data_IF_966708749081
#
_entry.id   IF_966708749081
#
_cell.length_a   1.000
_cell.length_b   1.000
_cell.length_c   1.000
_cell.angle_alpha   90.00
_cell.angle_beta   90.00
_cell.angle_gamma   90.00
#
_symmetry.space_group_name_H-M   'P 1'
#
loop_
_entity.id
_entity.type
_entity.pdbx_description
1 polymer ?
#
# COMPACT_ATOMS: atom_id res chain seq x y z
N UNK A 1 16.16 15.06 8.14
CA UNK A 1 14.35 14.81 7.33
C UNK A 1 13.81 15.41 8.43
N UNK A 2 12.27 15.61 7.77
CA UNK A 2 11.72 16.12 8.86
C UNK A 2 9.89 15.19 9.25
N UNK A 3 10.08 14.75 10.44
CA UNK A 3 9.15 13.71 11.13
C UNK A 3 7.73 14.56 11.17
N UNK A 4 7.52 15.60 11.15
CA UNK A 4 6.46 16.56 10.80
C UNK A 4 5.52 15.89 10.28
N UNK A 5 5.97 15.97 9.04
CA UNK A 5 4.86 15.44 7.80
C UNK A 5 4.54 13.55 7.53
N UNK A 6 5.24 12.88 8.45
CA UNK A 6 4.50 11.52 8.81
C UNK A 6 3.34 11.64 9.70
N UNK A 7 4.06 12.53 10.77
CA UNK A 7 3.35 12.22 12.03
C UNK A 7 1.65 12.78 11.75
N UNK A 8 1.86 13.71 10.94
CA UNK A 8 0.58 14.92 10.43
C UNK A 8 -0.47 13.41 9.39
N UNK A 9 0.24 12.76 8.86
CA UNK A 9 -0.27 12.18 7.86
C UNK A 9 -1.31 10.65 8.71
N UNK A 10 -0.11 10.54 9.89
CA UNK A 10 -0.65 9.34 10.85
C UNK A 10 -2.66 10.02 11.63
N UNK A 11 -2.16 11.33 11.64
CA UNK A 11 -2.94 11.87 12.82
C UNK A 11 -4.47 12.22 11.57
N UNK A 12 -4.29 12.75 10.60
CA UNK A 12 -5.17 12.53 9.33
C UNK A 12 -5.87 11.51 8.80
N UNK A 13 -5.08 10.57 8.79
CA UNK A 13 -5.42 9.21 8.86
C UNK A 13 -6.45 8.60 9.69
N UNK A 14 -6.10 8.50 10.46
CA UNK A 14 -6.84 8.59 12.48
C UNK A 14 -8.65 8.89 11.85
N UNK A 15 -8.10 10.24 11.69
CA UNK A 15 -9.13 11.31 11.85
C UNK A 15 -10.21 10.48 10.45
N UNK A 16 -9.62 10.04 9.47
CA UNK A 16 -10.42 9.52 7.97
C UNK A 16 -10.93 7.94 8.56
N UNK A 17 -10.37 6.95 8.93
CA UNK A 17 -10.85 5.96 9.65
C UNK A 17 -11.52 6.16 10.38
N UNK A 18 -11.91 6.78 11.99
CA UNK A 18 -12.62 7.25 12.62
C UNK A 18 -14.02 7.55 12.09
N UNK A 19 -13.56 8.27 11.06
CA UNK A 19 -15.04 8.93 10.32
C UNK A 19 -15.68 8.04 9.02
N UNK A 20 -14.74 6.70 8.91
CA UNK A 20 -15.21 5.74 7.80
C UNK A 20 -15.66 4.88 8.33
N UNK A 21 -15.08 4.40 9.51
CA UNK A 21 -15.82 3.37 10.01
C UNK A 21 -17.05 3.33 10.89
N UNK A 22 -17.30 4.63 11.77
CA UNK A 22 -18.19 5.15 12.39
C UNK A 22 -19.57 4.74 11.69
N UNK A 23 -19.42 5.29 10.03
CA UNK A 23 -20.89 5.47 9.60
C UNK A 23 -21.23 4.36 9.60
N UNK A 24 -22.41 3.88 9.88
CA UNK A 24 -23.21 3.06 9.28
C UNK A 24 -23.59 3.05 7.73
N UNK A 25 -23.05 2.49 7.18
CA UNK A 25 -22.62 2.15 5.57
C UNK A 25 -23.81 0.66 4.62
N UNK A 26 -24.03 0.85 3.20
CA UNK A 26 -24.65 0.09 2.61
C UNK A 26 -23.70 -0.90 2.38
N UNK A 27 -23.66 -2.27 2.77
CA UNK A 27 -23.22 -3.48 2.38
C UNK A 27 -23.28 -3.64 0.70
N UNK A 28 -22.31 -2.51 0.02
CA UNK A 28 -22.01 -2.86 -1.99
C UNK A 28 -20.21 -3.58 -1.71
N UNK A 29 -20.20 -3.97 -2.91
CA UNK A 29 -18.80 -3.45 -3.64
C UNK A 29 -17.42 -2.39 -3.21
N UNK A 30 -18.05 -1.84 -3.31
CA UNK A 30 -17.75 0.06 -3.57
C UNK A 30 -17.54 0.44 -1.92
N UNK A 31 -18.02 0.05 -1.20
CA UNK A 31 -18.31 -0.08 0.54
C UNK A 31 -16.61 -0.64 0.68
N UNK A 32 -16.75 -1.94 0.32
CA UNK A 32 -16.29 -3.10 0.46
C UNK A 32 -14.18 -2.93 -0.20
N UNK A 33 -14.03 -2.38 -1.34
CA UNK A 33 -13.39 -2.02 -2.12
C UNK A 33 -12.67 -0.92 -1.43
N UNK A 34 -13.52 0.14 -1.39
CA UNK A 34 -12.90 0.91 -0.38
C UNK A 34 -12.27 1.07 1.12
N UNK A 35 -13.34 0.46 1.83
CA UNK A 35 -12.42 -0.02 2.95
C UNK A 35 -11.18 -0.56 3.11
N UNK A 36 -11.10 -1.44 2.07
CA UNK A 36 -9.56 -2.08 1.86
C UNK A 36 -8.62 -0.87 1.80
N UNK A 37 -8.74 -0.46 0.90
CA UNK A 37 -8.27 0.88 0.54
C UNK A 37 -7.66 2.18 1.70
N UNK A 38 -8.53 2.13 2.32
CA UNK A 38 -8.51 2.42 3.43
C UNK A 38 -7.79 2.49 4.88
N UNK A 39 -7.47 0.55 4.77
CA UNK A 39 -6.86 -0.42 5.51
C UNK A 39 -5.80 -0.28 4.82
N UNK A 40 -5.60 -0.50 4.04
CA UNK A 40 -4.14 -0.71 2.88
C UNK A 40 -3.08 0.82 3.52
N UNK A 41 -4.18 2.05 3.46
CA UNK A 41 -3.23 3.45 3.24
C UNK A 41 -2.86 3.60 5.12
N UNK A 42 -3.25 2.85 5.64
CA UNK A 42 -2.93 2.94 6.75
C UNK A 42 -1.72 2.25 7.32
N UNK A 43 -1.80 0.87 6.89
CA UNK A 43 -1.13 0.22 6.83
C UNK A 43 0.76 1.08 6.31
N UNK A 44 0.63 1.33 4.91
CA UNK A 44 1.60 1.94 4.25
C UNK A 44 2.03 3.14 4.70
N UNK A 45 1.40 4.01 5.51
CA UNK A 45 1.66 5.31 5.84
C UNK A 45 2.19 4.58 7.41
N UNK A 46 1.78 3.89 8.16
CA UNK A 46 2.39 2.92 9.50
C UNK A 46 4.09 2.82 8.77
N UNK A 47 3.76 1.87 8.38
CA UNK A 47 5.40 1.34 7.64
C UNK A 47 6.16 2.28 7.25
N UNK A 48 6.36 3.56 6.42
CA UNK A 48 6.67 4.14 6.04
C UNK A 48 7.67 4.90 7.05
N UNK A 49 6.26 5.23 7.93
CA UNK A 49 6.66 6.11 9.57
C UNK A 49 7.94 5.39 10.37
N UNK A 50 7.42 4.11 10.23
CA UNK A 50 7.81 2.95 11.13
C UNK A 50 9.76 3.21 10.28
N UNK A 51 9.74 3.10 8.97
CA UNK A 51 10.43 3.05 7.83
C UNK A 51 11.83 4.25 8.19
N UNK A 52 11.26 5.53 8.14
CA UNK A 52 11.91 6.81 8.34
C UNK A 52 12.43 6.59 9.90
N UNK A 53 11.76 6.56 10.97
CA UNK A 53 12.05 6.83 11.85
C UNK A 53 13.07 5.43 12.63
N UNK A 54 13.16 4.78 12.33
CA UNK A 54 14.19 3.21 12.12
C UNK A 54 15.58 3.42 11.73
N UNK A 55 15.80 4.14 10.60
CA UNK A 55 16.72 4.82 9.41
C UNK A 55 17.56 5.61 10.48
N UNK A 56 17.06 6.66 11.93
CA UNK A 56 18.36 7.13 12.67
C UNK A 56 18.94 6.61 13.46
N UNK A 57 18.50 5.36 14.00
CA UNK A 57 19.11 4.02 14.45
C UNK A 57 20.32 2.93 13.76
N UNK A 58 21.36 3.12 14.58
CA UNK A 58 22.41 2.33 13.82
C UNK A 58 22.15 0.96 14.53
N UNK A 59 22.39 0.07 13.48
CA UNK A 59 22.32 -1.25 14.16
C UNK A 59 20.90 -2.21 13.67
N UNK A 60 19.85 -1.65 13.09
CA UNK A 60 18.71 -2.17 12.50
C UNK A 60 18.10 -2.57 11.60
N UNK A 61 19.32 -2.95 10.40
CA UNK A 61 19.86 -3.29 9.15
C UNK A 61 18.86 -4.10 8.44
N UNK A 62 18.82 -5.46 9.92
CA UNK A 62 17.90 -6.87 9.03
C UNK A 62 16.54 -6.24 9.35
N UNK A 63 16.42 -5.70 10.18
CA UNK A 63 14.47 -5.67 10.71
C UNK A 63 14.22 -4.25 9.31
N UNK A 64 14.80 -2.92 9.28
CA UNK A 64 14.96 -2.36 8.00
C UNK A 64 14.50 -2.62 6.58
N UNK A 65 15.59 -3.75 6.31
CA UNK A 65 15.73 -5.21 5.49
C UNK A 65 13.93 -5.52 5.26
N UNK A 66 13.97 -5.79 6.27
CA UNK A 66 12.26 -6.87 6.36
C UNK A 66 10.91 -6.17 6.01
N UNK A 67 11.24 -4.94 6.69
CA UNK A 67 10.17 -3.89 6.45
C UNK A 67 10.05 -3.50 5.49
N UNK A 68 10.79 -2.92 4.49
CA UNK A 68 11.40 -1.91 3.23
C UNK A 68 10.62 -3.55 2.56
N UNK A 69 10.83 -4.56 2.36
CA UNK A 69 10.71 -5.89 1.27
C UNK A 69 8.64 -6.04 1.76
N UNK A 70 8.21 -5.57 2.21
CA UNK A 70 6.89 -5.88 2.87
C UNK A 70 6.51 -4.47 2.34
N UNK A 71 6.73 -3.28 2.45
CA UNK A 71 6.05 -2.30 1.37
C UNK A 71 6.10 -2.13 0.75
N UNK A 72 6.81 -2.88 -0.29
CA UNK A 72 7.25 -2.23 -1.74
C UNK A 72 5.71 -3.32 -2.02
N UNK A 73 5.50 -4.73 -2.03
CA UNK A 73 3.97 -5.09 -2.18
C UNK A 73 2.63 -4.69 -1.26
N UNK A 74 2.93 -4.25 -0.92
CA UNK A 74 1.69 -2.94 0.29
C UNK A 74 1.38 -1.64 -1.43
N UNK A 75 2.72 -0.98 -1.14
CA UNK A 75 2.04 0.35 -1.88
C UNK A 75 1.89 -0.51 -3.45
N UNK A 76 1.90 -1.81 -4.06
CA UNK A 76 1.50 -2.20 -5.34
C UNK A 76 0.05 -2.70 -5.10
N UNK A 77 -0.15 -3.36 -3.76
CA UNK A 77 -1.97 -3.94 -3.48
C UNK A 77 -2.47 -2.24 -3.55
N UNK A 78 -1.95 -1.01 -2.83
CA UNK A 78 -2.69 -0.12 -2.37
C UNK A 78 -2.93 0.72 -3.64
N UNK A 79 -2.00 0.69 -5.02
CA UNK A 79 -2.39 1.71 -6.46
C UNK A 79 -3.17 1.01 -7.24
N UNK A 80 -3.12 -0.90 -7.00
CA UNK A 80 -4.21 -1.69 -7.80
C UNK A 80 -6.01 -1.24 -7.17
N UNK A 81 -5.86 -1.99 -5.44
CA UNK A 81 -6.75 -1.41 -5.31
C UNK A 81 -8.02 -0.01 -5.74
N UNK A 82 -7.26 1.04 -5.46
CA UNK A 82 -7.08 2.40 -6.15
C UNK A 82 -8.20 2.62 -7.66
N UNK A 83 -6.94 1.50 -8.42
CA UNK A 83 -7.82 1.41 -9.75
C UNK A 83 -8.85 0.34 -9.39
N UNK A 84 -8.89 -0.65 -9.23
CA UNK A 84 -10.76 -1.24 -8.60
C UNK A 84 -11.27 -0.59 -8.21
N UNK A 85 -11.08 0.46 -7.44
CA UNK A 85 -12.36 1.39 -6.75
C UNK A 85 -12.69 2.41 -8.04
N UNK A 86 -11.84 3.09 -8.78
CA UNK A 86 -12.09 3.77 -10.04
C UNK A 86 -12.40 3.04 -10.58
N UNK A 87 -12.32 1.91 -11.19
CA UNK A 87 -12.81 0.91 -12.33
C UNK A 87 -14.59 0.90 -11.82
N UNK A 88 -14.19 0.63 -10.53
CA UNK A 88 -15.99 0.18 -9.77
C UNK A 88 -16.63 1.45 -10.67
N UNK A 89 -16.38 2.16 -9.67
CA UNK A 89 -17.33 3.87 -10.06
C UNK A 89 -17.50 4.28 -11.52
N UNK A 90 -16.62 3.63 -12.24
CA UNK A 90 -16.64 4.25 -14.23
C UNK A 90 -17.54 3.13 -14.43
N UNK A 91 -17.59 1.91 -14.23
CA UNK A 91 -17.85 0.66 -14.59
C UNK A 91 -19.72 0.45 -14.28
N UNK A 92 -20.08 1.13 -12.69
CA UNK A 92 -21.59 1.40 -12.52
C UNK A 92 -22.27 2.45 -13.19
N UNK A 93 -21.52 3.47 -13.31
CA UNK A 93 -22.03 4.70 -14.15
C UNK A 93 -22.87 4.06 -15.71
N UNK A 94 -21.55 3.15 -16.21
CA UNK A 94 -22.01 2.75 -17.26
C UNK A 94 -22.52 1.64 -17.51
N UNK A 95 -23.07 1.16 -16.46
CA UNK A 95 -24.21 -0.31 -16.70
C UNK A 95 -23.45 -1.51 -17.34
N UNK A 96 -22.04 -1.60 -16.77
CA UNK A 96 -20.80 -2.38 -17.07
C UNK A 96 -20.43 -3.70 -16.46
N UNK A 97 -21.60 -4.05 -15.14
CA UNK A 97 -21.08 -4.49 -14.30
C UNK A 97 -20.24 -6.18 -14.35
N UNK A 98 -20.42 -7.42 -14.91
CA UNK A 98 -20.02 -8.23 -15.73
C UNK A 98 -18.99 -8.00 -16.12
N UNK A 99 -18.44 -6.81 -16.89
CA UNK A 99 -16.78 -6.37 -17.02
C UNK A 99 -15.96 -5.96 -15.71
N UNK A 100 -16.53 -5.40 -15.04
CA UNK A 100 -15.75 -4.96 -13.91
C UNK A 100 -15.49 -6.42 -12.72
N UNK A 101 -16.22 -7.01 -12.80
CA UNK A 101 -15.71 -8.23 -11.57
C UNK A 101 -14.97 -9.31 -12.88
N UNK A 102 -14.77 -9.28 -14.01
CA UNK A 102 -13.92 -10.09 -14.76
C UNK A 102 -12.27 -9.39 -14.94
N UNK A 103 -12.54 -8.02 -14.82
CA UNK A 103 -11.36 -7.49 -14.72
C UNK A 103 -10.43 -7.03 -13.47
N UNK A 104 -11.69 -7.02 -12.03
CA UNK A 104 -11.04 -6.97 -11.06
C UNK A 104 -10.91 -8.10 -10.79
N UNK A 105 -10.74 -9.61 -11.11
CA UNK A 105 -10.53 -10.91 -10.90
C UNK A 105 -8.98 -11.04 -11.33
N UNK A 106 -8.81 -10.44 -12.70
CA UNK A 106 -7.46 -10.40 -13.51
C UNK A 106 -6.58 -9.72 -12.75
N UNK A 107 -7.31 -8.35 -12.04
CA UNK A 107 -5.72 -7.75 -11.38
C UNK A 107 -5.26 -8.08 -9.99
N UNK A 108 -6.41 -8.76 -9.44
CA UNK A 108 -6.28 -9.20 -7.96
C UNK A 108 -5.35 -10.37 -8.80
N UNK A 109 -5.36 -11.49 -9.52
CA UNK A 109 -4.21 -12.80 -9.85
C UNK A 109 -3.50 -12.03 -10.09
N UNK A 110 -3.06 -11.06 -10.97
CA UNK A 110 -1.24 -10.33 -10.96
C UNK A 110 -0.93 -9.96 -9.85
N UNK A 111 -1.96 -9.34 -9.40
CA UNK A 111 -1.24 -8.47 -7.47
C UNK A 111 -0.44 -10.00 -6.94
N UNK A 112 -1.60 -10.91 -6.69
CA UNK A 112 -1.04 -12.04 -6.24
C UNK A 112 0.54 -12.58 -6.60
N UNK A 113 0.85 -12.75 -7.72
CA UNK A 113 1.93 -13.35 -9.04
C UNK A 113 2.39 -12.09 -8.21
N UNK A 114 2.91 -11.06 -8.44
CA UNK A 114 3.55 -10.25 -8.22
C UNK A 114 3.99 -10.18 -6.59
N UNK A 115 3.39 -10.19 -5.60
CA UNK A 115 3.33 -10.02 -4.56
C UNK A 115 4.30 -12.03 -4.20
N UNK A 116 4.47 -12.81 -5.00
CA UNK A 116 5.03 -14.33 -4.80
C UNK A 116 6.18 -13.83 -5.29
N UNK A 117 6.51 -13.71 -6.55
CA UNK A 117 7.97 -12.89 -7.65
C UNK A 117 8.60 -12.27 -6.41
N UNK A 118 7.81 -11.47 -5.75
CA UNK A 118 8.61 -9.87 -4.98
C UNK A 118 9.27 -10.99 -3.57
N UNK A 119 8.68 -11.69 -3.06
CA UNK A 119 9.02 -12.37 -1.89
C UNK A 119 10.23 -12.99 -2.10
N UNK A 120 10.32 -13.91 -3.41
CA UNK A 120 11.25 -14.36 -4.12
C UNK A 120 12.43 -13.52 -4.48
N UNK A 121 12.35 -12.50 -4.82
CA UNK A 121 13.72 -11.66 -5.47
C UNK A 121 14.58 -11.20 -4.65
N UNK A 122 15.99 -11.24 -4.72
CA UNK A 122 16.67 -10.58 -3.91
C UNK A 122 16.83 -9.08 -3.92
N UNK A 123 16.81 -8.32 -2.83
CA UNK A 123 16.28 -6.87 -2.38
C UNK A 123 17.12 -6.25 -1.39
N UNK A 124 18.25 -5.11 -1.56
CA UNK A 124 19.17 -4.37 -0.60
C UNK A 124 18.51 -3.22 -0.21
N UNK A 125 18.83 -3.07 0.65
CA UNK A 125 18.93 -1.92 1.64
C UNK A 125 19.96 -1.38 1.73
N UNK A 126 20.29 0.46 1.46
CA UNK A 126 21.25 1.02 1.10
C UNK A 126 20.90 1.97 1.85
N UNK A 127 21.64 2.10 3.06
CA UNK A 127 21.51 2.90 3.94
C UNK A 127 22.58 4.28 4.13
N UNK A 128 22.26 5.10 4.12
CA UNK A 128 22.99 6.47 3.69
C UNK A 128 22.38 7.16 4.78
N UNK A 129 23.57 8.21 5.76
CA UNK A 129 23.46 8.83 6.82
C UNK A 129 22.41 10.44 6.37
N UNK A 130 21.37 9.91 5.59
CA UNK A 130 20.39 10.89 5.29
C UNK A 130 19.32 10.36 5.07
N UNK A 131 18.92 9.38 4.40
CA UNK A 131 18.06 7.99 3.91
C UNK A 131 18.27 7.03 3.98
N UNK A 132 17.38 6.06 4.17
CA UNK A 132 17.41 4.63 3.50
C UNK A 132 16.68 4.17 2.31
N UNK A 133 16.94 3.67 1.51
CA UNK A 133 16.59 3.32 -0.28
C UNK A 133 16.95 2.41 -0.48
N UNK A 134 15.89 1.66 -0.81
CA UNK A 134 15.65 0.49 -1.51
C UNK A 134 16.06 0.27 -2.92
N UNK A 135 17.20 -1.12 -3.04
CA UNK A 135 17.83 -1.01 -4.99
C UNK A 135 17.82 -3.08 -4.87
N UNK A 136 18.05 -2.97 -5.52
CA UNK A 136 18.08 -4.60 -6.26
C UNK A 136 16.46 -5.18 -7.62
N UNK A 137 16.83 -5.87 -8.26
CA UNK A 137 15.99 -6.27 -9.31
C UNK A 137 14.59 -6.10 -8.79
N UNK A 138 14.09 -6.63 -7.43
CA UNK A 138 12.86 -6.31 -6.82
C UNK A 138 12.44 -5.20 -7.23
N UNK A 139 13.46 -4.35 -7.07
CA UNK A 139 13.04 -2.68 -7.05
C UNK A 139 12.90 -1.91 -8.35
N UNK A 140 13.58 -2.65 -9.60
CA UNK A 140 13.48 -2.37 -10.74
C UNK A 140 12.63 -3.21 -11.45
N UNK A 141 11.84 -4.18 -10.87
CA UNK A 141 10.58 -4.24 -11.55
C UNK A 141 9.69 -4.07 -11.35
N UNK A 142 9.48 -3.26 -10.31
CA UNK A 142 7.94 -2.07 -9.85
C UNK A 142 8.38 -1.22 -10.25
N UNK A 143 9.54 0.02 -10.53
CA UNK A 143 9.19 1.06 -11.07
C UNK A 143 9.67 0.75 -12.38
#
# INVERSE_FOLDING_TARGET
MNLILPIYSIFLLIILNFAFFTKKRLKSDETKTYSILVILSTFNIIFNTIGISLGYFDGISDFLYALNHFDLPLYFWWSSMMYIYLLYVYMNTNQKRKSYFKIKKVIITINVLITIITIFLPFEVVITKKAGYAIGTCVNLLY
#
